data_IF_094239479205
#
_entry.id   IF_094239479205
#
_cell.length_a   1.000
_cell.length_b   1.000
_cell.length_c   1.000
_cell.angle_alpha   90.00
_cell.angle_beta   90.00
_cell.angle_gamma   90.00
#
_symmetry.space_group_name_H-M   'P 1'
#
loop_
_entity.id
_entity.type
_entity.pdbx_description
1 polymer ?
#
# COMPACT_ATOMS: atom_id res chain seq x y z
N UNK A 1 14.11 -5.77 -21.68
CA UNK A 1 13.06 -6.30 -20.00
C UNK A 1 13.97 -7.82 -19.34
N UNK A 2 14.56 -7.07 -18.64
CA UNK A 2 14.88 -8.11 -17.36
C UNK A 2 14.61 -8.52 -16.44
N UNK A 3 14.76 -9.88 -15.93
CA UNK A 3 14.00 -10.62 -14.73
C UNK A 3 13.65 -10.15 -14.04
N UNK A 4 13.83 -8.96 -13.06
CA UNK A 4 13.90 -7.84 -11.90
C UNK A 4 12.48 -7.36 -13.21
N UNK A 5 12.48 -6.63 -13.67
CA UNK A 5 11.44 -5.66 -14.62
C UNK A 5 10.11 -6.59 -14.65
N UNK A 6 10.65 -7.81 -15.31
CA UNK A 6 9.61 -8.57 -15.26
C UNK A 6 8.46 -9.06 -14.09
N UNK A 7 9.82 -9.57 -13.18
CA UNK A 7 8.96 -9.61 -11.45
C UNK A 7 8.32 -8.12 -11.05
N UNK A 8 8.54 -7.31 -11.41
CA UNK A 8 7.75 -5.95 -10.87
C UNK A 8 6.54 -6.05 -11.56
N UNK A 9 6.55 -5.66 -12.75
CA UNK A 9 5.40 -5.85 -13.81
C UNK A 9 4.29 -6.83 -13.38
N UNK A 10 4.58 -8.31 -12.95
CA UNK A 10 4.26 -9.35 -12.66
C UNK A 10 3.30 -8.93 -11.01
N UNK A 11 4.10 -8.93 -10.45
CA UNK A 11 3.74 -8.40 -9.21
C UNK A 11 2.62 -7.74 -8.81
N UNK A 12 2.77 -6.39 -9.32
CA UNK A 12 2.12 -5.23 -9.41
C UNK A 12 0.99 -5.29 -9.77
N UNK A 13 0.86 -5.93 -11.14
CA UNK A 13 -0.41 -6.41 -12.04
C UNK A 13 -1.32 -7.12 -11.26
N UNK A 14 -0.75 -8.39 -10.62
CA UNK A 14 -1.70 -9.36 -9.88
C UNK A 14 -1.62 -8.86 -8.61
N UNK A 15 -1.01 -8.00 -7.85
CA UNK A 15 -1.40 -7.87 -6.61
C UNK A 15 -2.69 -6.29 -6.69
N UNK A 16 -2.97 -6.00 -7.81
CA UNK A 16 -4.02 -4.88 -8.04
C UNK A 16 -5.33 -5.99 -8.58
N UNK A 17 -5.07 -6.75 -9.47
CA UNK A 17 -6.30 -7.86 -9.83
C UNK A 17 -6.65 -8.63 -9.05
N UNK A 18 -6.02 -9.38 -8.55
CA UNK A 18 -5.72 -11.00 -7.58
C UNK A 18 -6.97 -10.29 -6.50
N UNK A 19 -7.14 -9.11 -5.79
CA UNK A 19 -8.25 -9.29 -4.74
C UNK A 19 -9.49 -9.05 -5.52
N UNK A 20 -9.82 -8.29 -6.65
CA UNK A 20 -11.09 -7.97 -7.63
C UNK A 20 -11.60 -9.39 -7.75
N UNK A 21 -10.48 -10.03 -8.65
CA UNK A 21 -10.78 -11.25 -8.95
C UNK A 21 -11.36 -12.10 -7.62
N UNK A 22 -11.13 -12.37 -6.53
CA UNK A 22 -11.32 -12.98 -5.43
C UNK A 22 -12.98 -12.36 -4.82
N UNK A 23 -13.19 -10.97 -4.96
CA UNK A 23 -14.29 -10.68 -4.74
C UNK A 23 -15.15 -11.49 -5.64
N UNK A 24 -15.22 -10.87 -6.93
CA UNK A 24 -16.50 -11.39 -7.54
C UNK A 24 -16.52 -13.20 -7.88
N UNK A 25 -15.03 -14.08 -7.44
CA UNK A 25 -15.67 -15.63 -7.32
C UNK A 25 -16.26 -15.71 -5.90
N UNK A 26 -16.27 -15.09 -4.93
CA UNK A 26 -16.61 -14.96 -3.23
C UNK A 26 -17.77 -14.21 -3.04
N UNK A 27 -18.14 -13.78 -3.80
CA UNK A 27 -19.00 -12.72 -3.63
C UNK A 27 -20.10 -13.06 -2.25
N UNK A 28 -20.58 -13.68 -2.21
CA UNK A 28 -21.62 -14.54 -1.20
C UNK A 28 -20.58 -14.44 0.09
N UNK A 29 -19.38 -14.79 -0.12
CA UNK A 29 -19.12 -14.98 1.43
C UNK A 29 -18.34 -13.82 2.00
N UNK A 30 -18.40 -12.78 1.04
CA UNK A 30 -17.89 -11.19 1.50
C UNK A 30 -18.71 -10.34 2.49
N UNK A 31 -18.67 -9.97 3.68
CA UNK A 31 -19.78 -8.59 3.74
C UNK A 31 -19.54 -7.85 3.37
N UNK A 32 -21.06 -6.81 3.47
CA UNK A 32 -21.60 -5.97 2.72
C UNK A 32 -20.68 -4.34 2.38
N UNK A 33 -19.83 -4.66 3.56
CA UNK A 33 -19.01 -3.58 3.91
C UNK A 33 -17.69 -3.32 3.41
N UNK A 34 -17.32 -4.74 2.99
CA UNK A 34 -15.74 -4.81 2.62
C UNK A 34 -15.21 -3.70 1.12
N UNK A 35 -16.75 -3.77 0.16
CA UNK A 35 -16.46 -3.07 -0.88
C UNK A 35 -16.12 -1.85 -0.52
N UNK A 36 -17.12 -1.13 0.04
CA UNK A 36 -16.44 0.33 0.58
C UNK A 36 -15.08 0.41 1.37
N UNK A 37 -14.71 -0.30 2.18
CA UNK A 37 -13.74 -0.38 2.61
C UNK A 37 -12.05 -0.56 1.54
N UNK A 38 -12.58 -1.10 0.96
CA UNK A 38 -11.83 -1.10 -0.49
C UNK A 38 -11.38 0.15 -1.49
N UNK A 39 -12.90 0.77 -1.63
CA UNK A 39 -13.07 2.35 -2.53
C UNK A 39 -12.47 3.31 -1.63
N UNK A 40 -12.92 3.22 -0.12
CA UNK A 40 -12.42 4.07 0.47
C UNK A 40 -10.23 4.17 0.67
N UNK A 41 -9.88 2.48 0.66
CA UNK A 41 -8.62 2.46 0.85
C UNK A 41 -7.91 2.98 -0.65
N UNK A 42 -8.08 2.73 -1.56
CA UNK A 42 -8.34 3.68 -2.65
C UNK A 42 -8.06 4.55 -3.18
N UNK A 43 -9.33 5.26 -2.71
CA UNK A 43 -8.74 6.58 -2.39
C UNK A 43 -8.18 7.51 -1.64
N UNK A 44 -7.60 6.68 -0.60
CA UNK A 44 -6.68 7.20 0.64
C UNK A 44 -5.29 7.54 -0.17
N UNK A 45 -5.26 5.68 -0.59
CA UNK A 45 -3.78 5.01 -1.52
C UNK A 45 -3.39 6.50 -2.04
N UNK A 46 -4.87 6.75 -3.64
CA UNK A 46 -4.48 7.22 -4.29
C UNK A 46 -3.79 9.14 -4.31
N UNK A 47 -5.08 9.45 -3.40
CA UNK A 47 -5.05 10.93 -2.81
C UNK A 47 -3.91 10.73 -2.02
N UNK A 48 -3.31 10.09 -0.93
CA UNK A 48 -2.77 10.35 -0.15
C UNK A 48 -1.56 9.93 0.25
N UNK A 49 -0.92 9.62 -1.29
CA UNK A 49 0.71 9.64 -1.24
C UNK A 49 0.86 8.85 -3.44
N UNK A 50 0.03 7.97 -3.83
CA UNK A 50 0.55 7.49 -4.77
C UNK A 50 0.46 8.38 -5.82
N UNK A 51 -0.61 9.47 -6.22
CA UNK A 51 -0.48 10.43 -7.46
C UNK A 51 0.49 11.40 -6.88
N UNK A 52 0.81 11.84 -5.76
CA UNK A 52 2.50 12.52 -5.91
C UNK A 52 3.34 11.98 -6.00
N UNK A 53 3.28 10.80 -5.13
CA UNK A 53 4.77 9.63 -5.98
C UNK A 53 5.04 9.52 -6.81
N UNK A 54 4.02 9.57 -8.08
CA UNK A 54 3.76 8.85 -9.51
C UNK A 54 4.26 10.33 -10.08
N UNK A 55 3.49 11.21 -9.79
CA UNK A 55 3.58 12.92 -10.82
C UNK A 55 4.69 13.84 -9.64
N UNK A 56 5.13 13.20 -8.87
CA UNK A 56 6.44 14.18 -8.59
C UNK A 56 6.18 16.14 -8.08
N UNK A 57 5.05 15.99 -7.69
CA UNK A 57 4.18 17.14 -7.62
C UNK A 57 4.65 18.40 -6.54
N UNK A 58 5.65 17.67 -5.28
CA UNK A 58 5.85 18.91 -4.89
C UNK A 58 7.43 18.01 -4.14
N UNK A 59 8.58 18.81 -4.59
CA UNK A 59 9.66 18.36 -4.34
C UNK A 59 10.13 16.95 -4.79
N UNK A 60 9.85 16.59 -5.92
CA UNK A 60 9.97 14.51 -6.12
C UNK A 60 10.08 14.97 -7.01
N UNK A 61 10.73 13.66 -7.37
CA UNK A 61 10.81 13.28 -8.93
C UNK A 61 9.47 12.40 -9.71
N UNK A 62 9.50 12.57 -10.83
CA UNK A 62 8.37 11.79 -11.29
C UNK A 62 8.72 10.49 -11.44
N UNK A 63 7.79 9.38 -11.11
CA UNK A 63 8.10 7.84 -11.21
C UNK A 63 8.95 7.48 -12.57
N UNK A 64 8.84 8.29 -14.03
CA UNK A 64 8.72 7.85 -14.48
C UNK A 64 10.78 8.55 -15.36
N UNK A 65 10.87 8.89 -14.27
CA UNK A 65 12.78 9.29 -14.13
C UNK A 65 13.46 8.62 -12.89
N UNK A 66 12.64 8.02 -12.11
CA UNK A 66 13.07 6.81 -11.03
C UNK A 66 13.29 5.86 -11.06
N UNK A 67 12.88 5.23 -12.83
CA UNK A 67 12.72 3.82 -13.25
C UNK A 67 13.21 3.81 -14.32
N UNK A 68 13.31 2.52 -15.25
CA UNK A 68 13.45 2.29 -16.55
C UNK A 68 13.02 2.28 -17.64
N UNK A 69 13.23 2.63 -18.64
CA UNK A 69 11.68 2.97 -20.01
C UNK A 69 11.50 1.66 -19.80
N UNK A 70 11.72 0.51 -19.70
CA UNK A 70 11.31 -0.76 -19.98
C UNK A 70 10.04 -0.55 -18.84
N UNK A 71 9.86 -0.23 -17.91
CA UNK A 71 9.08 0.04 -16.74
C UNK A 71 7.83 0.75 -17.26
N UNK A 72 8.76 1.88 -17.66
CA UNK A 72 7.61 2.74 -18.12
C UNK A 72 7.02 2.37 -19.33
N UNK A 73 6.98 1.67 -20.09
CA UNK A 73 6.39 1.52 -21.52
C UNK A 73 5.28 0.28 -20.94
N UNK A 74 5.53 -0.12 -19.87
CA UNK A 74 4.61 -1.53 -19.29
C UNK A 74 3.56 -0.69 -18.51
N UNK A 75 4.06 -0.41 -17.33
CA UNK A 75 3.28 0.45 -16.18
C UNK A 75 3.21 2.23 -16.70
N UNK A 76 2.95 2.78 -17.18
CA UNK A 76 2.69 3.82 -17.70
C UNK A 76 2.46 4.46 -16.70
N UNK A 77 3.29 5.97 -16.43
CA UNK A 77 3.00 7.14 -16.12
C UNK A 77 1.59 7.11 -15.02
N UNK A 78 0.78 7.47 -16.13
CA UNK A 78 -0.71 7.72 -15.31
C UNK A 78 -1.80 6.47 -15.34
N UNK A 79 -0.71 5.12 -15.29
CA UNK A 79 -1.67 4.01 -14.96
C UNK A 79 -0.66 3.06 -13.66
N UNK A 80 0.59 3.84 -13.14
CA UNK A 80 0.91 3.53 -11.76
C UNK A 80 0.95 4.06 -11.02
N UNK A 81 -0.42 5.22 -10.95
CA UNK A 81 -0.69 5.24 -9.64
C UNK A 81 -1.70 4.89 -9.19
N UNK A 82 -2.45 4.17 -10.52
CA UNK A 82 -3.96 3.58 -10.54
C UNK A 82 -3.46 2.02 -9.97
N UNK A 83 -2.40 1.44 -10.93
CA UNK A 83 -2.21 -0.12 -10.20
C UNK A 83 -1.76 -0.18 -8.45
N UNK A 84 -1.12 0.81 -8.29
CA UNK A 84 -0.59 0.77 -7.12
C UNK A 84 -1.67 0.37 -5.82
N UNK A 85 -2.04 1.94 -6.21
CA UNK A 85 -3.55 2.11 -5.41
C UNK A 85 -4.60 0.85 -5.42
N UNK A 86 -4.28 0.07 -6.25
CA UNK A 86 -5.41 -0.92 -6.43
C UNK A 86 -4.80 -2.28 -5.66
N UNK A 87 -3.06 -2.23 -5.77
CA UNK A 87 -2.36 -3.23 -4.78
C UNK A 87 -2.74 -3.16 -3.50
N UNK A 88 -2.43 -1.44 -3.07
CA UNK A 88 -2.53 -1.19 -1.83
C UNK A 88 -3.58 -1.46 -0.55
N UNK A 89 -4.93 -1.24 -1.53
CA UNK A 89 -6.29 -1.10 -0.84
C UNK A 89 -6.98 -2.60 -0.84
N UNK A 90 -6.30 -3.61 -1.95
CA UNK A 90 -6.52 -4.68 -2.04
C UNK A 90 -6.33 -5.59 -1.33
N UNK A 91 -4.48 -6.12 -1.89
CA UNK A 91 -3.79 -6.86 -1.10
C UNK A 91 -3.10 -6.45 0.25
N UNK A 92 -3.03 -5.11 -0.22
CA UNK A 92 -2.47 -4.53 1.59
C UNK A 92 -3.25 -4.37 2.57
N UNK A 93 -3.94 -3.60 2.45
CA UNK A 93 -5.58 -3.30 3.01
C UNK A 93 -6.50 -4.21 3.57
N UNK A 94 -7.37 -5.03 2.53
CA UNK A 94 -8.07 -5.90 2.68
C UNK A 94 -7.08 -7.21 3.34
N UNK A 95 -6.06 -7.52 2.31
CA UNK A 95 -5.28 -8.81 2.96
C UNK A 95 -5.14 -8.78 4.31
N UNK A 96 -4.82 -7.44 5.05
CA UNK A 96 -4.22 -6.57 6.41
C UNK A 96 -5.61 -7.38 7.24
N UNK A 97 -6.52 -6.53 6.97
CA UNK A 97 -8.20 -7.17 7.76
C UNK A 97 -8.51 -8.48 7.87
N UNK A 98 -8.13 -9.48 6.68
CA UNK A 98 -8.67 -10.81 6.80
C UNK A 98 -7.57 -11.19 7.46
N UNK A 99 -6.06 -11.22 7.37
CA UNK A 99 -5.13 -11.56 8.68
C UNK A 99 -5.52 -11.32 9.81
N UNK A 100 -5.73 -10.18 10.14
CA UNK A 100 -6.32 -9.88 11.64
C UNK A 100 -7.85 -10.55 11.77
N UNK A 101 -8.45 -10.79 11.06
CA UNK A 101 -9.82 -11.70 10.80
C UNK A 101 -9.42 -13.27 11.30
N UNK A 102 -8.34 -13.82 10.86
CA UNK A 102 -8.10 -14.89 10.70
C UNK A 102 -6.90 -15.00 12.08
N UNK A 103 -5.89 -14.55 12.18
CA UNK A 103 -5.06 -14.72 13.36
C UNK A 103 -5.90 -14.29 14.56
N UNK A 104 -7.20 -12.99 14.59
CA UNK A 104 -8.15 -13.30 16.09
C UNK A 104 -8.88 -14.79 15.51
N UNK A 105 -8.90 -15.73 15.46
CA UNK A 105 -9.96 -17.01 16.02
C UNK A 105 -10.85 -17.05 14.85
N UNK A 106 -10.93 -15.63 14.05
CA UNK A 106 -12.03 -15.59 12.57
C UNK A 106 -13.24 -14.58 13.80
N UNK A 107 -12.86 -14.18 15.03
CA UNK A 107 -13.76 -13.44 16.05
C UNK A 107 -14.20 -12.32 15.07
N UNK A 108 -15.52 -12.29 15.15
CA UNK A 108 -16.50 -11.35 14.14
C UNK A 108 -16.28 -9.55 15.19
N UNK A 109 -16.10 -10.15 16.39
CA UNK A 109 -16.59 -8.41 17.38
C UNK A 109 -15.22 -8.09 17.41
N UNK A 110 -13.86 -8.17 16.74
CA UNK A 110 -12.76 -7.22 16.52
C UNK A 110 -13.41 -6.13 15.27
N UNK A 111 -14.15 -6.61 14.67
CA UNK A 111 -14.92 -5.43 14.06
C UNK A 111 -16.10 -4.66 14.40
N UNK A 112 -16.43 -4.77 16.06
CA UNK A 112 -17.75 -4.26 16.87
C UNK A 112 -16.87 -3.41 17.71
N UNK A 113 -15.36 -3.51 18.13
CA UNK A 113 -14.52 -2.86 18.76
C UNK A 113 -13.31 -2.75 18.82
N UNK A 114 -12.48 -1.36 19.15
CA UNK A 114 -11.13 -1.17 18.95
C UNK A 114 -10.59 -2.93 19.98
N UNK A 115 -9.65 -3.72 19.37
CA UNK A 115 -8.85 -4.83 20.14
C UNK A 115 -7.32 -4.44 19.59
N UNK A 116 -6.88 -4.08 20.58
CA UNK A 116 -5.03 -4.11 20.27
C UNK A 116 -4.66 -5.24 20.04
N UNK A 117 -5.13 -6.86 20.22
CA UNK A 117 -4.19 -7.77 19.53
C UNK A 117 -4.63 -7.79 18.06
N UNK A 118 -5.75 -7.56 17.76
CA UNK A 118 -6.16 -7.59 16.50
C UNK A 118 -5.59 -6.87 15.10
N UNK A 119 -5.82 -5.16 15.86
CA UNK A 119 -4.79 -3.92 16.06
C UNK A 119 -3.16 -4.45 15.42
N UNK A 120 -2.57 -4.73 16.25
CA UNK A 120 -0.91 -5.12 16.06
C UNK A 120 -0.75 -6.12 14.75
N UNK A 121 -1.63 -7.06 14.75
CA UNK A 121 -1.74 -8.19 13.48
C UNK A 121 -1.42 -7.10 12.32
N UNK A 122 -2.56 -6.50 12.15
CA UNK A 122 -2.63 -5.27 11.04
C UNK A 122 -1.62 -4.27 10.86
N UNK A 123 -1.38 -4.14 11.65
CA UNK A 123 0.05 -2.96 12.02
C UNK A 123 0.94 -3.52 11.45
N UNK A 124 1.45 -4.79 11.85
CA UNK A 124 2.80 -5.28 11.59
C UNK A 124 3.06 -6.03 10.66
N UNK A 125 1.35 -6.39 9.45
CA UNK A 125 1.19 -6.59 7.97
C UNK A 125 1.31 -5.29 7.22
N UNK A 126 1.15 -4.23 7.77
CA UNK A 126 1.31 -2.85 6.91
C UNK A 126 2.82 -2.50 6.86
N UNK A 127 3.56 -2.52 7.89
CA UNK A 127 4.95 -1.84 7.67
C UNK A 127 5.51 -3.16 7.29
N UNK A 128 5.43 -3.97 7.58
CA UNK A 128 6.15 -5.43 6.96
C UNK A 128 6.39 -5.72 5.66
N UNK A 129 4.75 -5.47 4.62
CA UNK A 129 4.80 -5.61 3.80
C UNK A 129 5.39 -4.46 2.97
N UNK A 130 5.27 -2.88 3.26
CA UNK A 130 5.60 -2.13 2.95
C UNK A 130 7.44 -2.01 2.81
N UNK A 131 7.84 -2.53 3.56
CA UNK A 131 9.47 -2.93 4.18
C UNK A 131 9.62 -4.10 3.01
N UNK A 132 8.92 -4.78 2.62
CA UNK A 132 8.91 -5.90 1.44
C UNK A 132 8.88 -5.15 0.31
N UNK A 133 8.14 -4.44 0.01
CA UNK A 133 8.28 -3.88 -1.30
C UNK A 133 9.26 -2.98 -1.56
N UNK A 134 9.68 -1.64 -0.50
CA UNK A 134 10.26 -1.06 -1.17
C UNK A 134 12.02 -1.72 -1.22
N UNK A 135 12.51 -2.96 0.08
CA UNK A 135 13.46 -3.55 -0.10
C UNK A 135 13.68 -4.42 -1.41
N UNK A 136 12.61 -5.42 -1.81
CA UNK A 136 12.65 -6.63 -3.15
C UNK A 136 11.82 -6.00 -4.52
N UNK A 137 10.38 -5.15 -4.64
CA UNK A 137 10.56 -4.68 -5.66
C UNK A 137 10.56 -3.12 -6.31
N UNK A 138 10.43 -2.37 -5.08
CA UNK A 138 11.11 -1.16 -5.77
C UNK A 138 12.21 -0.10 -5.12
N UNK A 139 13.29 -1.11 -4.60
CA UNK A 139 14.92 -0.86 -4.77
C UNK A 139 15.23 0.46 -5.32
N UNK A 140 15.16 0.11 -6.55
CA UNK A 140 15.59 0.49 -7.61
C UNK A 140 15.26 2.28 -7.42
N UNK A 141 13.46 2.26 -7.49
CA UNK A 141 12.77 3.15 -7.86
C UNK A 141 12.81 4.12 -6.08
N UNK A 142 12.99 3.74 -5.51
CA UNK A 142 12.97 4.42 -3.76
C UNK A 142 14.28 4.46 -3.22
N UNK A 143 15.77 4.25 -4.23
CA UNK A 143 17.08 4.42 -3.80
C UNK A 143 17.51 5.53 -3.57
N UNK A 144 18.96 6.01 -3.02
CA UNK A 144 18.98 6.71 -2.58
C UNK A 144 19.26 8.06 -3.98
N UNK A 145 19.43 8.92 -3.59
CA UNK A 145 19.27 10.25 -4.67
C UNK A 145 17.91 9.85 -5.87
N UNK A 146 16.93 9.49 -5.30
CA UNK A 146 15.73 9.36 -6.03
C UNK A 146 14.39 10.32 -5.01
N UNK A 147 14.59 11.54 -5.34
CA UNK A 147 13.37 12.16 -4.56
C UNK A 147 11.94 11.81 -4.78
N UNK A 148 11.48 11.35 -3.33
CA UNK A 148 10.08 11.05 -3.24
C UNK A 148 8.99 12.08 -3.11
N UNK A 149 8.37 12.98 -3.86
CA UNK A 149 7.17 14.16 -3.77
C UNK A 149 6.82 13.99 -1.75
N UNK A 150 6.72 15.04 -1.18
CA UNK A 150 5.79 15.58 -0.42
C UNK A 150 4.37 14.88 -0.76
N UNK A 151 3.96 14.53 0.48
CA UNK A 151 2.18 13.84 -0.16
C UNK A 151 1.66 14.13 1.42
N UNK A 152 -0.09 14.08 1.63
CA UNK A 152 -0.53 14.15 2.28
C UNK A 152 -0.10 13.24 3.57
N UNK A 153 -0.23 11.73 3.48
CA UNK A 153 0.00 10.90 4.19
C UNK A 153 1.72 10.61 4.35
N UNK A 154 2.49 11.28 3.71
CA UNK A 154 3.75 11.52 3.46
C UNK A 154 4.25 12.41 4.22
N UNK A 155 4.34 13.81 4.87
CA UNK A 155 3.59 14.94 5.27
C UNK A 155 5.14 15.20 5.94
N UNK A 156 6.27 14.61 6.29
CA UNK A 156 7.95 15.05 6.23
C UNK A 156 8.33 15.47 4.94
N UNK A 157 7.87 14.50 3.29
CA UNK A 157 8.33 14.89 2.76
C UNK A 157 10.21 14.38 2.82
N UNK A 158 10.60 15.28 1.76
CA UNK A 158 12.40 15.44 1.62
C UNK A 158 12.82 15.87 2.74
N UNK A 159 11.95 17.46 3.35
CA UNK A 159 12.37 17.80 4.46
C UNK A 159 12.82 16.63 5.89
N UNK A 160 12.05 15.68 5.90
CA UNK A 160 12.87 15.07 7.46
C UNK A 160 12.31 13.95 6.70
N UNK A 161 13.64 13.26 6.20
CA UNK A 161 13.25 11.55 5.54
C UNK A 161 14.82 10.87 6.02
N UNK A 162 14.81 10.29 7.42
CA UNK A 162 15.91 9.88 8.16
C UNK A 162 16.22 8.47 7.40
N UNK A 163 17.25 7.80 7.05
CA UNK A 163 17.42 6.63 6.85
C UNK A 163 17.06 5.37 7.90
N UNK A 164 16.38 4.57 7.45
CA UNK A 164 15.90 4.02 9.34
C UNK A 164 16.54 2.71 9.29
N UNK A 165 16.98 1.89 8.29
CA UNK A 165 17.99 1.09 8.24
C UNK A 165 18.06 0.78 6.31
N UNK A 166 19.29 0.13 6.71
CA UNK A 166 20.26 -0.82 4.88
C UNK A 166 20.21 -1.73 5.06
N UNK A 167 19.48 -2.94 4.03
CA UNK A 167 19.62 -4.00 4.05
C UNK A 167 20.46 -4.64 2.22
N UNK A 168 21.60 -4.79 2.70
CA UNK A 168 22.26 -5.56 0.81
C UNK A 168 22.19 -3.97 0.05
N UNK A 169 22.72 -2.98 0.63
CA UNK A 169 22.75 -1.56 -0.07
C UNK A 169 20.92 -1.33 -0.62
N UNK A 170 20.48 -1.45 0.01
CA UNK A 170 18.91 -0.95 -0.25
C UNK A 170 18.66 -0.60 1.13
N UNK A 171 18.34 1.04 0.83
CA UNK A 171 17.76 2.02 2.11
C UNK A 171 16.49 1.62 1.85
N UNK A 172 15.77 1.75 3.62
CA UNK A 172 14.46 1.82 3.66
C UNK A 172 14.76 3.15 4.42
N UNK A 173 13.53 4.19 4.03
CA UNK A 173 13.76 5.64 4.47
C UNK A 173 12.18 6.10 4.99
N UNK A 174 12.14 6.86 6.15
CA UNK A 174 11.09 7.13 7.27
C UNK A 174 9.95 7.31 6.51
N UNK A 175 9.88 8.57 4.97
CA UNK A 175 8.76 8.80 3.93
C UNK A 175 7.78 7.85 3.40
N UNK A 176 8.51 6.55 3.53
CA UNK A 176 7.75 5.69 2.80
C UNK A 176 7.09 4.83 3.85
N UNK A 177 7.29 4.37 5.00
CA UNK A 177 6.45 3.99 5.83
C UNK A 177 5.70 5.16 6.45
N UNK A 178 5.45 6.22 6.86
CA UNK A 178 4.26 7.39 7.00
C UNK A 178 3.12 7.18 6.76
N UNK A 179 2.73 6.30 5.16
CA UNK A 179 1.75 6.56 4.83
C UNK A 179 0.83 5.28 5.47
N UNK A 180 1.64 3.96 5.74
CA UNK A 180 1.24 2.69 6.65
C UNK A 180 1.38 2.49 7.98
N UNK A 181 2.19 3.49 8.34
CA UNK A 181 2.20 4.47 10.19
C UNK A 181 0.86 4.97 10.33
N UNK A 182 0.09 5.94 9.64
CA UNK A 182 -1.23 6.57 9.75
C UNK A 182 -2.12 5.83 9.46
N UNK A 183 -2.21 5.09 8.30
CA UNK A 183 -3.41 4.33 7.63
C UNK A 183 -3.87 3.08 8.26
N UNK A 184 -3.22 2.30 8.82
CA UNK A 184 -3.32 1.21 9.69
C UNK A 184 -4.01 1.20 10.87
N UNK A 185 -4.14 2.07 11.69
CA UNK A 185 -4.83 2.69 12.26
C UNK A 185 -6.25 3.39 11.99
N UNK A 186 -6.30 3.86 10.97
CA UNK A 186 -7.35 4.62 10.10
C UNK A 186 -7.87 3.74 8.92
N UNK A 187 -7.26 2.56 8.87
CA UNK A 187 -8.10 1.80 8.21
C UNK A 187 -8.93 0.94 9.46
N UNK A 188 -8.42 0.37 10.92
CA UNK A 188 -9.21 -0.62 11.49
C UNK A 188 -10.58 0.42 11.86
N UNK A 189 -10.23 1.82 12.39
CA UNK A 189 -11.35 2.58 12.48
C UNK A 189 -12.39 2.47 12.02
N UNK A 190 -12.09 2.84 10.39
CA UNK A 190 -13.48 2.94 9.14
C UNK A 190 -13.63 1.27 8.94
N UNK A 191 -13.10 0.21 8.93
CA UNK A 191 -13.45 -1.18 8.84
C UNK A 191 -14.80 -1.33 10.62
N UNK A 192 -14.41 -0.78 11.67
CA UNK A 192 -15.48 -1.08 12.54
C UNK A 192 -16.40 -0.33 12.47
N UNK A 193 -16.81 0.87 12.24
CA UNK A 193 -17.48 2.14 11.66
C UNK A 193 -18.51 1.79 10.64
N UNK A 194 -18.18 1.02 9.57
CA UNK A 194 -19.04 0.23 8.72
C UNK A 194 -19.53 -1.09 8.67
N UNK A 195 -18.49 -1.69 10.08
CA UNK A 195 -19.10 -3.13 9.95
C UNK A 195 -20.44 -3.17 11.24
N UNK A 196 -20.20 -1.93 12.11
CA UNK A 196 -21.23 -1.49 12.99
C UNK A 196 -22.75 -1.20 12.10
N UNK A 197 -22.20 -0.18 11.43
CA UNK A 197 -23.43 -0.20 10.50
C UNK A 197 -24.66 -1.25 9.48
N UNK A 198 -23.93 -2.41 9.43
CA UNK A 198 -24.25 -3.47 8.48
C UNK A 198 -25.22 -4.35 9.23
#
# INVERSE_FOLDING_TARGET
MTLEELRVITIVYVSALAPLIIYFYKKDKIPLWVPSIYIGSFLMCSLGWELWFTYGWVDGDPVNIRRSETLNQWIPLHINWLVNSMADAGTISLGGLWLMWKFSGKNNQIFQAWNWSAFSVLFIWCITQNIFVELFLYHDQLSEGKSLSWAPLAPTGEFFNPLLFEFNERSVMLQTQLPWLIISPILYIAAIAMARKS
#
